data_IF_450687566762
#
_entry.id   IF_450687566762
#
_cell.length_a   1.000
_cell.length_b   1.000
_cell.length_c   1.000
_cell.angle_alpha   90.00
_cell.angle_beta   90.00
_cell.angle_gamma   90.00
#
_symmetry.space_group_name_H-M   'P 1'
#
loop_
_entity.id
_entity.type
_entity.pdbx_description
1 polymer ?
#
# COMPACT_ATOMS: atom_id res chain seq x y z
N UNK A 1 12.65 18.60 3.15
CA UNK A 1 13.31 17.46 4.05
C UNK A 1 12.66 16.63 3.02
N UNK A 2 12.92 16.03 1.95
CA UNK A 2 12.44 15.21 0.93
C UNK A 2 12.90 13.84 1.44
N UNK A 3 12.22 12.86 0.55
CA UNK A 3 13.00 11.41 1.03
C UNK A 3 12.63 10.95 2.33
N UNK A 4 12.05 11.10 3.49
CA UNK A 4 11.69 10.43 4.82
C UNK A 4 10.11 10.52 4.59
N UNK A 5 9.68 8.85 5.09
CA UNK A 5 8.09 8.81 5.44
C UNK A 5 7.60 9.33 7.02
N UNK A 6 6.81 9.66 6.48
CA UNK A 6 5.88 10.20 7.62
C UNK A 6 5.80 9.85 8.60
N UNK A 7 5.11 10.16 9.77
CA UNK A 7 4.06 8.80 10.62
C UNK A 7 2.91 8.23 10.29
N UNK A 8 2.68 7.09 10.87
CA UNK A 8 1.57 6.51 10.75
C UNK A 8 0.51 6.79 10.65
N UNK A 9 -0.87 6.95 9.82
CA UNK A 9 -1.71 7.65 9.57
C UNK A 9 -3.14 6.20 9.32
N UNK A 10 -4.13 6.15 9.55
CA UNK A 10 -5.47 5.74 9.54
C UNK A 10 -5.54 5.93 7.95
N UNK A 11 -6.02 4.85 7.11
CA UNK A 11 -6.66 4.38 5.63
C UNK A 11 -7.88 5.51 5.65
N UNK A 12 -7.82 6.05 4.83
CA UNK A 12 -9.28 6.97 4.13
C UNK A 12 -10.16 6.29 2.75
N UNK A 13 -10.86 6.95 2.62
CA UNK A 13 -11.23 6.04 1.47
C UNK A 13 -10.46 6.51 0.03
N UNK A 14 -9.70 7.45 -0.16
CA UNK A 14 -8.69 7.58 -1.12
C UNK A 14 -7.68 6.18 -1.17
N UNK A 15 -6.95 6.26 0.16
CA UNK A 15 -6.22 4.78 0.53
C UNK A 15 -6.72 4.05 0.11
N UNK A 16 -7.93 3.25 0.33
CA UNK A 16 -8.45 2.58 0.04
C UNK A 16 -8.78 2.33 -1.94
N UNK A 17 -9.11 3.15 -2.39
CA UNK A 17 -9.28 3.72 -3.67
C UNK A 17 -7.41 2.98 -4.50
N UNK A 18 -6.76 3.85 -3.86
CA UNK A 18 -5.40 3.43 -4.33
C UNK A 18 -4.94 2.14 -4.40
N UNK A 19 -5.05 1.68 -3.11
CA UNK A 19 -4.69 -0.11 -3.24
C UNK A 19 -5.95 -1.05 -4.19
N UNK A 20 -7.09 -0.49 -4.18
CA UNK A 20 -7.97 -1.38 -5.31
C UNK A 20 -7.31 -1.72 -6.74
N UNK A 21 -6.14 -0.32 -7.54
CA UNK A 21 -5.85 -0.15 -8.55
C UNK A 21 -4.94 -1.35 -8.99
N UNK A 22 -3.86 -1.51 -7.79
CA UNK A 22 -3.32 -2.46 -7.96
C UNK A 22 -3.61 -3.30 -7.45
N UNK A 23 -4.99 -4.01 -7.39
CA UNK A 23 -5.43 -5.64 -6.63
C UNK A 23 -5.37 -6.24 -7.30
N UNK A 24 -5.29 -6.47 -9.03
CA UNK A 24 -4.45 -7.29 -9.50
C UNK A 24 -3.59 -8.11 -9.42
N UNK A 25 -2.79 -7.00 -9.38
CA UNK A 25 -1.10 -7.24 -8.98
C UNK A 25 -0.80 -7.69 -7.68
N UNK A 26 -1.68 -7.56 -6.73
CA UNK A 26 -1.57 -8.05 -5.68
C UNK A 26 -2.25 -9.55 -5.37
N UNK A 27 -3.24 -9.99 -6.14
CA UNK A 27 -3.15 -11.27 -5.95
C UNK A 27 -3.09 -12.30 -6.64
N UNK A 28 -1.88 -11.62 -8.20
CA UNK A 28 -1.03 -12.62 -9.04
C UNK A 28 0.41 -12.56 -8.44
N UNK A 29 0.82 -11.90 -7.45
CA UNK A 29 1.51 -12.02 -6.81
C UNK A 29 1.31 -12.90 -5.22
N UNK A 30 0.35 -12.77 -4.22
CA UNK A 30 0.39 -13.79 -3.55
C UNK A 30 0.02 -15.00 -4.09
N UNK A 31 -0.80 -15.22 -4.90
CA UNK A 31 -0.95 -16.79 -5.54
C UNK A 31 -2.27 -16.82 -5.56
N UNK A 32 -3.10 -16.16 -4.84
CA UNK A 32 -4.12 -16.68 -3.76
C UNK A 32 -5.63 -15.36 -4.08
N UNK A 33 -6.68 -15.86 -3.81
CA UNK A 33 -7.46 -14.53 -3.50
C UNK A 33 -7.68 -14.25 -2.18
N UNK A 34 -7.90 -12.92 -2.17
CA UNK A 34 -8.09 -12.50 -1.17
C UNK A 34 -10.02 -12.09 -0.44
N UNK A 35 -10.36 -12.69 0.60
CA UNK A 35 -11.76 -12.85 1.12
C UNK A 35 -12.15 -11.22 1.42
N UNK A 36 -11.04 -10.60 2.02
CA UNK A 36 -11.10 -9.03 2.43
C UNK A 36 -9.89 -8.22 1.85
N UNK A 37 -10.52 -6.79 1.76
CA UNK A 37 -9.12 -6.14 1.13
C UNK A 37 -8.98 -4.47 1.35
N UNK A 38 -8.69 -4.34 2.97
CA UNK A 38 -8.94 -3.53 3.78
C UNK A 38 -8.18 -2.88 3.90
N UNK A 39 -7.59 -1.23 3.21
CA UNK A 39 -6.68 -0.39 4.08
C UNK A 39 -6.70 -0.31 5.43
N UNK A 40 -5.77 -0.69 6.18
CA UNK A 40 -5.94 0.05 7.95
C UNK A 40 -5.26 0.99 7.59
N UNK A 41 -3.91 1.21 7.94
CA UNK A 41 -2.89 2.40 8.08
C UNK A 41 -1.79 2.56 6.56
N UNK A 42 -1.71 3.93 6.88
CA UNK A 42 -0.60 4.12 5.68
C UNK A 42 0.67 5.19 6.42
N UNK A 43 1.80 4.78 5.82
CA UNK A 43 2.24 5.83 5.72
C UNK A 43 3.00 6.57 4.02
N UNK A 44 3.05 7.94 4.45
CA UNK A 44 3.31 8.77 3.14
C UNK A 44 5.23 8.91 2.91
N UNK A 45 5.60 9.16 1.66
CA UNK A 45 6.64 9.65 1.01
C UNK A 45 6.25 10.47 -0.05
N UNK A 46 7.00 12.25 0.35
CA UNK A 46 6.36 13.17 -0.79
C UNK A 46 7.81 12.98 -1.74
N UNK A 47 7.91 13.14 -2.90
CA UNK A 47 8.72 12.96 -3.69
C UNK A 47 8.62 14.38 -4.90
N UNK A 48 9.54 14.81 -5.64
CA UNK A 48 9.57 15.96 -6.73
C UNK A 48 8.83 15.84 -7.33
N UNK A 49 8.80 14.34 -7.90
CA UNK A 49 7.72 14.09 -9.31
C UNK A 49 6.67 12.63 -8.96
N UNK A 50 6.74 12.49 -7.57
CA UNK A 50 5.60 11.72 -6.89
C UNK A 50 5.45 11.06 -5.40
N UNK A 51 4.33 10.76 -5.20
CA UNK A 51 4.86 10.23 -3.69
C UNK A 51 4.76 8.76 -3.54
N UNK A 52 5.41 8.36 -2.72
CA UNK A 52 5.61 6.58 -2.24
C UNK A 52 4.56 6.22 -0.83
N UNK A 53 3.90 5.13 -1.08
CA UNK A 53 2.81 5.18 -0.01
C UNK A 53 3.59 3.53 0.56
N UNK A 54 3.17 3.47 2.05
CA UNK A 54 3.46 1.96 2.30
C UNK A 54 1.91 2.00 3.14
N UNK A 55 1.39 0.89 3.15
CA UNK A 55 0.36 0.38 2.91
C UNK A 55 0.31 -0.69 3.77
N UNK A 56 -0.49 -1.01 5.01
CA UNK A 56 -0.74 -1.69 5.53
C UNK A 56 -2.43 -2.64 5.56
N UNK A 57 -2.30 -3.26 4.42
CA UNK A 57 -3.64 -4.14 4.35
C UNK A 57 -4.25 -5.40 5.14
N UNK A 58 -5.53 -5.10 5.26
CA UNK A 58 -5.96 -6.91 5.79
C UNK A 58 -6.59 -7.51 4.31
N UNK A 59 -6.24 -8.81 4.37
CA UNK A 59 -6.75 -9.96 3.72
C UNK A 59 -7.78 -10.30 3.44
N UNK A 60 -7.92 -11.02 5.65
CA UNK A 60 -8.80 -12.08 6.36
C UNK A 60 -8.82 -11.73 7.36
N UNK A 61 -9.61 -12.56 8.10
CA UNK A 61 -9.45 -12.53 9.65
C UNK A 61 -9.05 -13.27 10.92
N UNK A 62 -7.51 -13.92 10.03
CA UNK A 62 -6.35 -14.78 10.54
C UNK A 62 -5.23 -13.40 11.21
N UNK A 63 -4.76 -13.94 12.05
CA UNK A 63 -3.32 -13.08 12.45
C UNK A 63 -2.19 -12.38 11.93
N UNK A 64 -2.63 -13.37 10.91
CA UNK A 64 -1.58 -13.34 9.92
C UNK A 64 -1.62 -13.02 8.52
N UNK A 65 -3.06 -12.63 8.41
CA UNK A 65 -3.75 -12.47 7.23
C UNK A 65 -3.89 -10.70 6.88
N UNK A 66 -2.58 -9.87 7.02
CA UNK A 66 -2.19 -8.85 6.69
C UNK A 66 -0.54 -8.92 5.76
N UNK A 67 -0.78 -7.81 4.60
CA UNK A 67 0.10 -7.00 3.72
C UNK A 67 0.90 -6.00 4.29
N UNK A 68 1.74 -5.80 3.84
CA UNK A 68 2.38 -4.54 3.85
C UNK A 68 2.77 -4.54 2.11
N UNK A 69 2.24 -3.02 1.51
CA UNK A 69 2.02 -3.16 0.50
C UNK A 69 3.09 -1.87 0.46
N UNK A 70 4.27 -1.51 -0.91
CA UNK A 70 4.77 -0.12 -0.93
C UNK A 70 4.12 0.02 -2.89
N UNK A 71 3.33 1.14 -2.60
CA UNK A 71 2.87 1.77 -4.10
C UNK A 71 3.90 2.94 -4.61
N UNK A 72 4.13 3.64 -5.79
CA UNK A 72 4.32 4.74 -6.11
C UNK A 72 3.27 4.76 -6.75
N UNK A 73 3.17 6.40 -6.67
CA UNK A 73 2.10 7.42 -8.01
C UNK A 73 3.26 8.42 -8.39
N UNK A 74 3.23 8.57 -9.29
CA UNK A 74 3.59 9.66 -10.61
C UNK A 74 2.42 10.51 -10.64
N UNK A 75 3.08 12.01 -10.38
CA UNK A 75 2.57 13.01 -10.21
C UNK A 75 3.10 14.12 -10.98
N UNK A 76 2.36 14.82 -11.17
CA UNK A 76 3.01 16.40 -12.61
C UNK A 76 2.61 16.13 -13.86
N UNK A 77 2.71 14.72 -14.95
CA UNK A 77 2.91 14.26 -16.07
C UNK A 77 1.81 14.62 -16.78
N UNK A 78 1.57 15.28 -18.42
CA UNK A 78 0.86 15.42 -19.22
C UNK A 78 -0.58 14.00 -19.17
N UNK A 79 0.00 12.97 -18.91
CA UNK A 79 -0.16 11.82 -19.22
C UNK A 79 -0.58 11.39 -17.83
N UNK A 80 -1.76 10.88 -16.97
CA UNK A 80 -1.82 9.97 -15.95
C UNK A 80 -1.16 9.05 -16.11
N UNK A 81 -0.60 8.02 -15.39
CA UNK A 81 -0.38 7.10 -14.67
C UNK A 81 -0.43 6.01 -13.64
N UNK A 82 -0.86 5.40 -14.37
CA UNK A 82 -1.24 4.03 -12.67
C UNK A 82 -0.56 4.40 -11.58
N UNK A 83 -1.02 3.97 -10.64
CA UNK A 83 0.24 3.91 -9.09
C UNK A 83 0.18 2.36 -9.66
N UNK A 84 1.61 2.04 -9.21
CA UNK A 84 2.26 0.76 -9.11
C UNK A 84 2.76 -0.16 -8.22
N UNK A 85 2.78 -0.75 -7.91
CA UNK A 85 2.51 -1.52 -7.00
C UNK A 85 4.24 -1.98 -6.82
N UNK A 86 5.03 -1.54 -6.29
CA UNK A 86 6.61 -1.35 -6.37
C UNK A 86 6.97 -2.43 -5.01
N UNK A 87 6.24 -3.16 -3.89
CA UNK A 87 6.72 -3.89 -3.22
C UNK A 87 5.37 -4.69 -2.33
N UNK A 88 5.45 -5.70 -2.26
CA UNK A 88 4.35 -6.71 -1.11
C UNK A 88 5.38 -7.68 -0.34
N UNK A 89 4.93 -7.64 0.85
CA UNK A 89 5.22 -8.56 2.42
C UNK A 89 4.32 -8.92 2.54
N UNK A 90 3.95 -9.96 2.66
CA UNK A 90 2.96 -10.82 3.18
C UNK A 90 3.11 -12.10 4.96
N UNK A 91 2.26 -12.27 5.55
CA UNK A 91 2.47 -12.96 6.78
C UNK A 91 2.54 -11.91 7.74
N UNK A 92 1.93 -10.23 7.37
CA UNK A 92 2.15 -9.41 8.51
C UNK A 92 0.96 -10.18 9.71
N UNK A 93 1.18 -8.99 11.14
CA UNK A 93 0.29 -8.91 11.50
C UNK A 93 -0.61 -7.53 12.15
N UNK A 94 -1.90 -7.36 12.64
CA UNK A 94 -2.37 -6.33 12.59
C UNK A 94 -1.61 -5.10 13.62
N UNK A 95 -0.44 -5.98 14.97
CA UNK A 95 0.67 -4.92 15.59
C UNK A 95 1.72 -4.40 15.31
N UNK A 96 2.15 -5.76 13.61
CA UNK A 96 3.49 -5.31 13.02
C UNK A 96 3.78 -3.70 13.01
N UNK A 97 4.95 -3.39 13.00
CA UNK A 97 5.25 -1.88 12.49
C UNK A 97 5.28 -1.60 11.01
N UNK A 98 4.68 -0.69 10.73
CA UNK A 98 4.43 -0.68 9.07
C UNK A 98 5.76 0.25 8.84
N UNK A 99 6.90 -0.48 8.06
CA UNK A 99 8.13 -0.08 7.84
C UNK A 99 8.14 0.47 6.23
N UNK A 100 8.68 1.04 5.56
CA UNK A 100 9.18 0.58 4.16
C UNK A 100 10.61 -0.25 3.99
N UNK A 101 10.12 -1.32 2.85
CA UNK A 101 11.40 -2.22 2.67
C UNK A 101 11.60 -1.76 0.98
#
# INVERSE_FOLDING_TARGET
>A
MDGQFGPEQPANADIQSLIDNVHNEVVTQIGHQTHMYNAIVFRVQNLLGGTNWVIKVQIGEGNHDYLHLMIHQTVGVPVPIPPELTGLQQGHTAHDPLVPF
#
